data_IF_374320181435
#
_entry.id   IF_374320181435
#
_cell.length_a   1.000
_cell.length_b   1.000
_cell.length_c   1.000
_cell.angle_alpha   90.00
_cell.angle_beta   90.00
_cell.angle_gamma   90.00
#
_symmetry.space_group_name_H-M   'P 1'
#
loop_
_entity.id
_entity.type
_entity.pdbx_description
1 polymer ?
#
# COMPACT_ATOMS: atom_id res chain seq x y z
N UNK A 1 0.60 5.64 -6.78
CA UNK A 1 -0.50 5.39 -6.00
C UNK A 1 -0.71 6.06 -5.02
N UNK A 2 0.40 6.17 -3.71
CA UNK A 2 0.19 6.64 -2.94
C UNK A 2 -0.19 7.98 -2.50
N UNK A 3 0.52 9.02 -3.48
CA UNK A 3 0.55 10.04 -3.60
C UNK A 3 -1.00 10.85 -3.37
N UNK A 4 -2.08 9.90 -4.29
CA UNK A 4 -2.85 10.69 -4.46
C UNK A 4 -4.36 9.99 -3.91
N UNK A 5 -5.53 10.21 -3.47
CA UNK A 5 -6.56 9.72 -3.09
C UNK A 5 -7.13 8.96 -4.45
N UNK A 6 -7.79 10.11 -5.21
CA UNK A 6 -7.84 9.75 -6.12
C UNK A 6 -7.18 8.62 -7.64
N UNK A 7 -5.97 8.05 -6.67
CA UNK A 7 -5.51 6.98 -7.26
C UNK A 7 -5.80 5.83 -6.62
N UNK A 8 -6.33 5.69 -5.57
CA UNK A 8 -6.13 4.86 -4.36
C UNK A 8 -7.27 4.16 -4.53
N UNK A 9 -7.36 2.98 -6.52
CA UNK A 9 -8.56 2.08 -6.73
C UNK A 9 -8.20 0.64 -6.15
N UNK A 10 -9.59 -0.03 -6.84
CA UNK A 10 -9.62 -1.32 -6.36
C UNK A 10 -8.18 -2.65 -6.78
N UNK A 11 -7.96 -2.03 -8.47
CA UNK A 11 -6.70 -2.86 -8.90
C UNK A 11 -5.35 -2.32 -8.71
N UNK A 12 -5.07 -1.36 -8.77
CA UNK A 12 -3.79 -1.17 -9.32
C UNK A 12 -2.74 -1.04 -7.81
N UNK A 13 -3.36 0.00 -7.01
CA UNK A 13 -3.21 0.37 -5.96
C UNK A 13 -3.13 -0.66 -4.78
N UNK A 14 -3.58 -1.91 -4.73
CA UNK A 14 -3.78 -3.09 -3.92
C UNK A 14 -2.75 -4.28 -4.30
N UNK A 15 -2.68 -4.12 -5.64
CA UNK A 15 -0.87 -4.84 -6.10
C UNK A 15 0.00 -4.46 -6.08
N UNK A 16 0.17 -3.34 -6.39
CA UNK A 16 1.51 -2.61 -6.76
C UNK A 16 2.34 -2.04 -5.29
N UNK A 17 1.55 -1.16 -4.54
CA UNK A 17 1.64 -1.06 -3.46
C UNK A 17 2.28 -2.14 -2.31
N UNK A 18 1.59 -3.04 -2.01
CA UNK A 18 2.08 -4.26 -1.17
C UNK A 18 3.53 -4.87 -1.56
N UNK A 19 3.10 -5.14 -3.16
CA UNK A 19 4.39 -5.94 -3.61
C UNK A 19 5.54 -5.30 -3.74
N UNK A 20 5.94 -3.81 -3.63
CA UNK A 20 7.14 -3.07 -3.61
C UNK A 20 7.50 -2.66 -2.07
N UNK A 21 6.59 -2.33 -0.89
CA UNK A 21 6.40 -2.14 0.25
C UNK A 21 7.32 -3.58 0.71
N UNK A 22 7.18 -4.81 0.62
CA UNK A 22 7.58 -5.73 1.23
C UNK A 22 8.92 -6.24 0.92
N UNK A 23 9.33 -5.27 -0.18
CA UNK A 23 11.36 -5.88 -0.43
C UNK A 23 12.12 -5.67 0.40
N UNK A 24 12.04 -4.33 0.87
CA UNK A 24 12.95 -3.35 1.90
C UNK A 24 12.15 -3.96 3.79
N UNK A 25 10.95 -3.93 3.86
CA UNK A 25 10.54 -5.52 5.01
C UNK A 25 11.25 -6.68 5.34
N UNK A 26 11.01 -7.26 3.54
CA UNK A 26 12.26 -8.79 3.94
C UNK A 26 14.04 -9.02 4.15
N UNK A 27 14.33 -7.57 3.25
CA UNK A 27 15.78 -7.22 3.24
C UNK A 27 16.06 -6.85 4.94
N UNK A 28 15.09 -6.22 5.42
CA UNK A 28 15.39 -5.61 6.75
C UNK A 28 15.42 -6.25 8.44
N UNK A 29 14.09 -7.33 7.65
CA UNK A 29 13.97 -8.47 8.37
C UNK A 29 14.93 -9.61 8.59
N UNK A 30 15.56 -9.78 7.54
CA UNK A 30 16.90 -10.90 7.73
C UNK A 30 17.92 -10.48 8.40
N UNK A 31 18.30 -8.57 7.95
CA UNK A 31 19.53 -8.49 8.35
C UNK A 31 19.17 -8.77 10.02
N UNK A 32 17.92 -7.86 10.96
CA UNK A 32 17.84 -7.90 12.11
C UNK A 32 17.57 -9.15 12.82
N UNK A 33 16.87 -10.19 11.91
CA UNK A 33 16.30 -11.45 12.70
C UNK A 33 17.56 -12.14 12.80
N UNK A 34 18.06 -12.07 11.58
CA UNK A 34 19.50 -13.43 11.64
C UNK A 34 20.65 -12.96 12.64
N UNK A 35 21.18 -11.73 12.22
CA UNK A 35 22.10 -11.28 13.19
C UNK A 35 21.96 -10.78 14.57
N UNK A 36 21.02 -10.46 14.91
CA UNK A 36 20.65 -9.56 16.40
C UNK A 36 18.83 -10.13 16.81
N UNK A 37 18.10 -11.24 16.33
CA UNK A 37 17.32 -11.93 16.47
C UNK A 37 16.34 -10.93 17.03
N UNK A 38 16.24 -9.80 16.78
CA UNK A 38 15.02 -9.05 17.05
C UNK A 38 13.93 -8.88 15.68
N UNK A 39 12.60 -8.73 15.97
CA UNK A 39 11.47 -9.08 15.92
C UNK A 39 10.79 -8.43 15.51
N UNK A 40 10.97 -7.17 14.81
CA UNK A 40 10.36 -5.97 14.36
C UNK A 40 11.13 -5.42 12.64
N UNK A 41 11.48 -6.32 12.14
CA UNK A 41 12.07 -5.64 10.58
C UNK A 41 11.10 -5.20 10.21
N UNK A 42 10.16 -5.35 9.92
CA UNK A 42 8.94 -5.43 8.79
C UNK A 42 8.30 -3.87 9.21
N UNK A 43 8.26 -3.59 10.95
CA UNK A 43 7.41 -2.91 11.05
C UNK A 43 8.48 -1.88 11.63
N UNK A 44 9.72 -1.97 11.51
CA UNK A 44 10.49 -0.64 11.52
C UNK A 44 10.84 -0.08 10.18
N UNK A 45 10.95 -0.64 8.97
CA UNK A 45 10.95 -0.39 8.07
C UNK A 45 9.25 0.45 7.36
N UNK A 46 8.33 -0.22 7.90
CA UNK A 46 6.98 0.69 7.31
C UNK A 46 6.70 1.77 7.91
N UNK A 47 6.79 1.75 9.82
CA UNK A 47 7.23 3.10 10.41
C UNK A 47 8.39 3.99 9.80
N UNK A 48 9.04 3.72 9.79
CA UNK A 48 10.37 4.52 8.75
C UNK A 48 9.89 4.84 7.49
N UNK A 49 9.02 4.59 6.86
CA UNK A 49 8.30 4.71 5.28
C UNK A 49 7.33 6.09 5.51
N UNK A 50 6.28 5.49 6.57
CA UNK A 50 5.09 6.29 6.66
C UNK A 50 6.01 8.03 7.59
N UNK A 51 6.61 7.58 8.59
CA UNK A 51 7.14 8.78 9.50
C UNK A 51 7.68 9.86 7.91
N UNK A 52 8.98 9.17 7.11
CA UNK A 52 8.96 9.92 6.02
C UNK A 52 8.22 10.52 5.12
N UNK A 53 7.04 9.95 4.52
CA UNK A 53 5.61 10.19 3.89
C UNK A 53 4.84 11.33 4.67
N UNK A 54 4.13 11.04 5.67
CA UNK A 54 4.16 12.40 6.44
C UNK A 54 4.76 13.53 6.70
N UNK A 55 5.83 13.60 6.75
CA UNK A 55 6.67 14.79 6.66
C UNK A 55 6.86 15.27 5.31
N UNK A 56 6.99 14.53 4.45
CA UNK A 56 6.67 14.62 3.10
C UNK A 56 5.65 15.93 2.37
N UNK A 57 3.85 15.18 3.01
CA UNK A 57 2.86 15.18 2.80
C UNK A 57 2.29 16.62 3.39
N UNK A 58 2.91 16.29 4.95
CA UNK A 58 2.47 18.15 5.32
C UNK A 58 3.38 19.23 5.02
N UNK A 59 5.13 19.30 5.22
CA UNK A 59 5.85 20.19 4.86
C UNK A 59 5.75 20.64 3.02
N UNK A 60 5.80 19.69 2.20
CA UNK A 60 5.84 19.64 0.79
C UNK A 60 4.56 19.63 0.31
N UNK A 61 3.36 18.97 0.87
CA UNK A 61 2.22 19.00 -0.16
C UNK A 61 1.03 19.84 0.18
N UNK A 62 1.07 20.05 1.74
CA UNK A 62 0.40 21.05 2.79
C UNK A 62 0.62 22.25 3.04
N UNK A 63 1.73 22.49 2.99
CA UNK A 63 2.65 23.84 3.63
C UNK A 63 3.34 24.64 2.92
N UNK A 64 4.14 23.43 1.37
CA UNK A 64 3.98 24.85 0.56
C UNK A 64 2.93 24.57 -1.08
N UNK A 65 2.50 23.58 -0.99
CA UNK A 65 1.89 23.40 -2.19
C UNK A 65 0.39 23.33 -2.05
N UNK A 66 -0.02 24.11 -0.90
CA UNK A 66 -1.63 24.39 -0.43
C UNK A 66 -2.84 22.87 -0.79
N UNK A 67 -2.02 21.79 -0.74
CA UNK A 67 -3.06 20.53 -1.24
C UNK A 67 -3.09 20.06 -0.23
N UNK A 68 -4.50 19.64 0.22
CA UNK A 68 -5.18 19.66 1.29
C UNK A 68 -4.99 17.68 1.95
N UNK A 69 -4.55 17.88 3.48
CA UNK A 69 -4.38 16.50 3.77
C UNK A 69 -4.85 15.22 3.04
N UNK A 70 -6.74 15.80 3.32
CA UNK A 70 -7.30 14.39 3.23
C UNK A 70 -7.03 14.01 1.42
N UNK A 71 -6.80 14.83 0.79
CA UNK A 71 -6.16 14.65 -0.76
C UNK A 71 -4.59 13.79 -1.22
N UNK A 72 -4.12 13.88 -0.19
CA UNK A 72 -2.89 13.61 0.01
C UNK A 72 -1.75 12.97 0.67
N UNK A 73 -2.91 12.25 1.67
CA UNK A 73 -2.18 11.40 3.04
C UNK A 73 -1.83 9.92 2.30
N UNK A 74 -1.30 9.00 3.31
CA UNK A 74 -0.40 7.70 2.74
C UNK A 74 -0.99 7.06 3.29
N UNK A 75 -0.77 5.30 2.33
CA UNK A 75 -1.09 4.35 2.52
C UNK A 75 -0.70 3.55 3.55
N UNK A 76 -1.45 3.16 4.77
CA UNK A 76 -0.64 1.98 5.72
C UNK A 76 -0.36 0.75 4.87
N UNK A 77 0.68 0.42 5.79
CA UNK A 77 0.64 -1.63 6.03
C UNK A 77 1.17 -1.59 7.61
N UNK A 78 0.98 -1.07 7.94
CA UNK A 78 1.57 -1.32 9.76
C UNK A 78 0.32 -2.53 9.64
N UNK A 79 -0.69 -3.42 9.45
CA UNK A 79 -0.91 -4.50 10.06
C UNK A 79 -0.51 -5.85 9.37
N UNK A 80 0.34 -5.66 8.13
CA UNK A 80 1.02 -6.66 7.42
C UNK A 80 2.39 -6.41 7.69
N UNK A 81 3.18 -5.73 8.39
CA UNK A 81 4.12 -5.99 9.00
C UNK A 81 4.13 -5.95 10.34
N UNK A 82 3.11 -6.07 11.05
CA UNK A 82 3.02 -6.44 12.43
C UNK A 82 2.37 -8.23 12.13
N UNK A 83 2.12 -8.84 11.25
CA UNK A 83 1.30 -10.05 11.36
C UNK A 83 2.80 -10.79 10.39
N UNK A 84 3.48 -10.11 9.95
CA UNK A 84 4.47 -10.62 9.15
C UNK A 84 5.77 -10.83 10.56
N UNK A 85 6.00 -10.11 10.96
CA UNK A 85 7.55 -9.80 12.59
C UNK A 85 6.16 -10.70 13.55
N UNK A 86 5.36 -10.62 13.52
CA UNK A 86 4.80 -11.90 14.67
C UNK A 86 4.41 -13.30 14.46
N UNK A 87 4.52 -13.89 12.81
CA UNK A 87 4.29 -15.19 12.04
C UNK A 87 6.28 -15.41 12.03
N UNK A 88 7.42 -14.27 12.45
CA UNK A 88 8.64 -14.72 12.04
C UNK A 88 9.06 -15.16 13.44
N UNK A 89 8.90 -14.30 14.71
CA UNK A 89 8.94 -14.16 15.72
C UNK A 89 8.27 -15.87 16.73
N UNK A 90 7.02 -16.13 16.13
CA UNK A 90 6.01 -17.76 16.96
C UNK A 90 6.89 -18.64 15.72
N UNK A 91 7.18 -19.01 14.37
CA UNK A 91 7.67 -19.68 13.82
C UNK A 91 9.13 -19.99 13.87
N UNK A 92 9.75 -18.53 13.78
CA UNK A 92 11.37 -18.82 13.83
C UNK A 92 11.62 -19.32 12.30
N UNK A 93 11.28 -19.52 11.47
CA UNK A 93 11.88 -20.28 9.89
C UNK A 93 11.16 -18.83 9.07
N UNK A 94 12.31 -18.23 8.14
CA UNK A 94 11.85 -17.54 6.93
C UNK A 94 10.75 -17.94 6.15
N UNK A 95 10.98 -19.39 5.64
CA UNK A 95 9.88 -19.80 4.91
C UNK A 95 8.58 -19.70 5.19
N UNK A 96 8.27 -19.98 6.29
CA UNK A 96 6.76 -20.08 6.81
C UNK A 96 6.62 -18.38 6.45
N UNK A 97 7.20 -17.61 7.22
CA UNK A 97 7.17 -16.15 7.18
C UNK A 97 6.75 -15.88 5.43
N UNK A 98 7.78 -16.15 4.61
CA UNK A 98 7.87 -15.54 3.40
C UNK A 98 5.77 -16.04 3.07
N UNK A 99 5.62 -17.63 3.41
CA UNK A 99 4.30 -17.69 2.89
C UNK A 99 3.24 -17.42 3.93
N UNK A 100 3.17 -17.17 4.59
CA UNK A 100 1.94 -16.43 5.83
C UNK A 100 1.70 -15.28 6.18
N UNK A 101 3.71 -14.86 6.09
CA UNK A 101 3.91 -13.33 6.46
C UNK A 101 3.78 -12.68 5.60
N UNK A 102 4.49 -12.87 4.15
CA UNK A 102 4.16 -12.25 2.93
C UNK A 102 2.64 -12.75 2.54
N UNK A 103 2.09 -13.50 2.32
CA UNK A 103 0.73 -13.46 2.44
C UNK A 103 -0.31 -12.51 2.89
N UNK A 104 0.33 -12.65 4.06
CA UNK A 104 -0.62 -11.45 5.18
C UNK A 104 -0.34 -9.84 5.20
N UNK A 105 0.02 -9.79 4.28
CA UNK A 105 0.62 -8.42 3.90
C UNK A 105 0.73 -8.05 2.83
N UNK A 106 -0.11 -8.53 1.61
CA UNK A 106 -0.78 -8.32 0.47
C UNK A 106 -1.96 -8.07 0.92
N UNK A 107 -3.31 -9.20 1.97
CA UNK A 107 -3.70 -9.43 2.14
C UNK A 107 -4.94 -8.22 2.96
N UNK A 108 -4.08 -7.87 3.95
CA UNK A 108 -4.22 -7.47 4.88
C UNK A 108 -4.21 -5.60 4.50
N UNK A 109 -3.74 -5.50 3.41
CA UNK A 109 -3.01 -3.95 2.41
C UNK A 109 -5.02 -3.04 2.90
N UNK A 110 -5.80 -3.66 1.75
CA UNK A 110 -6.84 -2.83 1.82
C UNK A 110 -8.09 -2.79 2.66
N UNK A 111 -8.08 -4.28 3.25
CA UNK A 111 -8.62 -4.27 4.75
C UNK A 111 -8.31 -3.20 5.98
N UNK A 112 -6.62 -2.82 6.03
CA UNK A 112 -6.17 -2.21 6.86
C UNK A 112 -6.26 -1.00 6.73
N UNK A 113 -6.65 -0.38 5.15
CA UNK A 113 -6.57 1.40 4.77
C UNK A 113 -8.09 1.01 4.60
N UNK A 114 -8.80 1.05 4.35
CA UNK A 114 -10.22 0.67 4.51
C UNK A 114 -11.23 2.20 5.29
N UNK A 115 -10.37 1.74 7.01
CA UNK A 115 -11.35 2.51 7.53
C UNK A 115 -10.65 4.05 7.21
N UNK A 116 -10.07 4.12 6.44
CA UNK A 116 -9.39 5.60 6.38
C UNK A 116 -10.02 6.03 5.01
N UNK A 117 -10.12 5.16 3.93
CA UNK A 117 -10.44 5.54 2.51
C UNK A 117 -11.84 5.74 2.42
N UNK A 118 -12.33 4.35 3.27
CA UNK A 118 -14.09 4.41 2.62
C UNK A 118 -14.91 5.49 2.84
N UNK A 119 -14.44 6.77 3.54
CA UNK A 119 -15.24 7.69 3.35
C UNK A 119 -15.26 8.64 1.82
N UNK A 120 -13.97 8.54 1.41
CA UNK A 120 -13.83 9.04 0.45
C UNK A 120 -14.27 8.06 -0.83
N UNK A 121 -15.02 7.09 -0.82
CA UNK A 121 -15.58 6.77 -2.02
C UNK A 121 -17.26 6.90 -2.06
N UNK A 122 -17.40 7.41 -0.82
CA UNK A 122 -19.24 8.14 -0.83
C UNK A 122 -19.24 8.84 -2.53
N UNK A 123 -20.50 8.25 -3.27
CA UNK A 123 -21.14 8.86 -4.52
C UNK A 123 -21.45 10.42 -4.13
N UNK A 124 -21.15 11.39 -5.27
CA UNK A 124 -21.55 12.64 -5.12
C UNK A 124 -22.09 12.99 -6.99
N UNK A 125 -23.03 13.88 -6.75
CA UNK A 125 -23.48 14.56 -8.27
C UNK A 125 -22.98 15.84 -8.26
N UNK A 126 -21.74 16.19 -9.65
CA UNK A 126 -21.23 17.18 -9.82
C UNK A 126 -21.32 17.57 -10.78
N UNK A 127 -22.47 18.89 -11.16
CA UNK A 127 -22.48 19.38 -13.05
C UNK A 127 -23.27 18.08 -13.80
N UNK A 128 -23.92 17.30 -12.53
CA UNK A 128 -24.59 16.00 -13.68
C UNK A 128 -24.12 14.74 -14.12
N UNK A 129 -22.98 15.03 -13.42
CA UNK A 129 -21.91 13.85 -13.59
C UNK A 129 -21.66 12.75 -12.05
N UNK A 130 -21.59 11.28 -12.02
CA UNK A 130 -21.49 11.06 -10.61
C UNK A 130 -20.32 10.95 -10.26
N UNK A 131 -19.55 11.10 -9.80
CA UNK A 131 -18.21 11.12 -8.64
C UNK A 131 -18.01 10.39 -7.74
N UNK A 132 -16.62 9.89 -7.11
CA UNK A 132 -17.09 9.62 -5.84
C UNK A 132 -16.23 11.09 -5.49
N UNK A 133 -16.42 11.43 -3.86
CA UNK A 133 -15.44 12.74 -3.30
C UNK A 133 -14.11 12.43 -3.84
N UNK A 134 -13.62 11.02 -3.84
CA UNK A 134 -11.61 11.16 -4.10
C UNK A 134 -11.74 11.87 -5.42
N UNK A 135 -12.88 11.41 -6.48
CA UNK A 135 -12.46 11.54 -8.04
C UNK A 135 -12.84 13.57 -7.96
N UNK A 136 -13.87 13.87 -7.08
CA UNK A 136 -14.27 15.09 -6.86
C UNK A 136 -13.24 15.97 -6.59
N UNK A 137 -12.57 15.82 -5.70
CA UNK A 137 -11.21 16.45 -4.70
C UNK A 137 -9.97 16.29 -6.07
N UNK A 138 -9.45 15.24 -6.29
CA UNK A 138 -8.39 15.18 -8.03
C UNK A 138 -9.00 16.51 -8.51
N UNK A 139 -10.34 16.39 -9.15
CA UNK A 139 -10.90 17.27 -9.79
C UNK A 139 -10.76 19.11 -9.37
N UNK A 140 -11.01 19.28 -7.86
CA UNK A 140 -11.16 20.65 -7.31
C UNK A 140 -9.05 21.14 -7.23
N UNK A 141 -8.67 20.18 -7.11
CA UNK A 141 -7.31 20.68 -6.38
C UNK A 141 -6.17 20.36 -7.74
N UNK A 142 -6.41 21.53 -8.41
CA UNK A 142 -5.69 21.56 -10.25
C UNK A 142 -4.56 20.91 -9.91
N UNK A 143 -3.81 19.40 -10.33
CA UNK A 143 -2.09 19.24 -10.61
C UNK A 143 -1.70 19.41 -11.63
N UNK A 144 -0.59 20.70 -12.00
CA UNK A 144 -0.15 21.45 -13.42
C UNK A 144 0.38 20.15 -14.03
N UNK A 145 1.55 19.24 -13.21
CA UNK A 145 2.02 18.11 -14.37
C UNK A 145 0.84 16.65 -14.17
N UNK A 146 0.54 16.15 -13.66
CA UNK A 146 -0.56 14.85 -14.06
C UNK A 146 -2.06 15.15 -14.30
N UNK A 147 -2.57 15.34 -15.33
CA UNK A 147 -3.36 15.05 -15.80
C UNK A 147 -4.62 13.80 -15.92
N UNK A 148 -5.38 13.85 -16.02
CA UNK A 148 -6.70 12.47 -15.25
C UNK A 148 -6.00 11.28 -16.72
N UNK A 149 -5.80 11.69 -17.30
CA UNK A 149 -5.42 10.12 -18.21
C UNK A 149 -4.24 9.43 -18.04
N UNK A 150 -2.99 10.22 -17.10
CA UNK A 150 -1.85 9.43 -16.42
C UNK A 150 -2.49 8.99 -15.49
N UNK A 151 -3.32 9.01 -15.16
CA UNK A 151 -4.07 8.16 -13.44
C UNK A 151 -4.08 6.01 -14.58
N UNK A 152 -3.13 5.50 -13.58
CA UNK A 152 -3.73 3.78 -13.82
C UNK A 152 -4.73 3.45 -13.01
N UNK A 153 -5.81 3.40 -13.18
CA UNK A 153 -6.92 2.71 -12.36
C UNK A 153 -7.73 1.80 -12.64
N UNK A 154 -8.20 1.49 -12.34
CA UNK A 154 -9.49 0.18 -12.57
C UNK A 154 -10.28 1.29 -13.54
N UNK A 155 -10.28 0.86 -14.93
CA UNK A 155 -11.61 1.30 -16.04
C UNK A 155 -12.10 0.33 -16.56
N UNK A 156 -12.28 -0.75 -15.51
CA UNK A 156 -12.96 -2.41 -16.24
C UNK A 156 -13.17 -3.04 -17.80
N UNK A 157 -13.05 -4.00 -17.81
CA UNK A 157 -12.44 -4.62 -18.98
C UNK A 157 -13.84 -5.70 -19.28
N UNK A 158 -13.44 -6.07 -20.64
CA UNK A 158 -14.55 -7.60 -21.28
C UNK A 158 -14.63 -8.17 -20.18
N UNK A 159 -13.47 -9.00 -19.95
CA UNK A 159 -13.42 -10.33 -18.78
C UNK A 159 -13.38 -10.26 -17.90
N UNK A 160 -13.69 -9.06 -17.08
CA UNK A 160 -14.18 -8.44 -15.24
C UNK A 160 -15.45 -8.60 -15.17
N UNK A 161 -15.76 -9.92 -14.07
CA UNK A 161 -16.59 -9.82 -13.31
C UNK A 161 -16.85 -9.06 -12.43
N UNK A 162 -18.03 -7.80 -12.42
CA UNK A 162 -17.96 -7.08 -11.43
C UNK A 162 -18.14 -7.62 -9.91
N UNK A 163 -17.60 -6.45 -9.30
CA UNK A 163 -18.04 -6.86 -7.49
C UNK A 163 -16.63 -7.22 -7.02
N UNK A 164 -15.88 -8.19 -7.63
CA UNK A 164 -14.96 -8.97 -6.91
C UNK A 164 -13.46 -8.28 -7.28
N UNK A 165 -12.75 -7.51 -7.79
CA UNK A 165 -11.67 -6.85 -8.17
C UNK A 165 -10.81 -6.80 -6.61
N UNK A 166 -11.16 -6.14 -6.03
CA UNK A 166 -10.32 -5.80 -5.15
C UNK A 166 -10.22 -7.22 -4.00
N UNK A 167 -10.94 -8.31 -4.00
CA UNK A 167 -10.54 -9.61 -3.60
C UNK A 167 -9.10 -10.49 -4.42
N UNK A 168 -9.90 -10.22 -5.94
CA UNK A 168 -8.95 -10.82 -6.72
C UNK A 168 -7.69 -9.93 -6.37
N UNK A 169 -7.43 -8.74 -6.28
CA UNK A 169 -6.45 -8.12 -6.54
C UNK A 169 -5.06 -8.30 -5.02
N UNK A 170 -5.87 -8.39 -4.19
CA UNK A 170 -5.45 -9.03 -2.53
C UNK A 170 -5.14 -9.94 -3.17
N UNK A 171 -5.26 -10.83 -3.13
CA UNK A 171 -4.95 -12.76 -3.64
C UNK A 171 -3.88 -12.43 -4.57
N UNK A 172 -3.35 -11.87 -5.53
CA UNK A 172 -2.42 -11.93 -6.38
C UNK A 172 -1.59 -11.00 -5.97
N UNK A 173 -1.88 -9.91 -5.17
CA UNK A 173 -0.88 -9.37 -4.49
C UNK A 173 -0.29 -10.16 -3.63
N UNK A 174 -1.04 -11.37 -2.75
CA UNK A 174 -0.42 -11.44 -1.51
C UNK A 174 0.50 -12.62 -1.96
N UNK A 175 0.09 -13.54 -2.95
CA UNK A 175 0.90 -14.45 -3.98
C UNK A 175 2.13 -13.90 -4.71
N UNK A 176 2.31 -12.57 -5.44
CA UNK A 176 3.54 -12.28 -5.49
C UNK A 176 4.52 -11.95 -4.63
N UNK A 177 3.64 -10.83 -3.50
CA UNK A 177 4.71 -10.37 -2.12
C UNK A 177 5.39 -11.70 -1.37
N UNK A 178 4.71 -12.95 -1.49
CA UNK A 178 5.28 -14.47 -0.98
C UNK A 178 6.54 -14.38 -1.81
N UNK A 179 6.95 -14.38 -3.37
CA UNK A 179 7.58 -14.59 -4.29
C UNK A 179 8.58 -13.63 -4.01
N UNK A 180 8.39 -12.06 -3.86
CA UNK A 180 9.47 -11.03 -3.97
C UNK A 180 9.93 -10.56 -1.90
N UNK A 181 9.16 -11.69 -1.32
CA UNK A 181 9.85 -11.80 -0.19
C UNK A 181 11.05 -12.81 -0.32
N UNK A 182 10.90 -13.81 -0.45
CA UNK A 182 12.11 -14.92 -0.83
C UNK A 182 13.32 -14.32 -1.36
N UNK A 183 12.98 -13.42 -2.91
CA UNK A 183 13.95 -12.46 -3.26
C UNK A 183 15.12 -11.69 -2.59
N UNK A 184 14.23 -10.66 -1.52
CA UNK A 184 14.57 -10.01 -0.88
C UNK A 184 15.25 -10.47 0.56
N UNK A 185 14.60 -11.58 0.62
CA UNK A 185 15.59 -12.31 2.42
C UNK A 185 16.77 -12.19 1.45
N UNK A 186 16.57 -13.02 0.38
CA UNK A 186 18.53 -13.37 0.35
C UNK A 186 19.06 -12.43 -0.68
N UNK A 187 18.37 -11.27 -0.99
CA UNK A 187 19.56 -10.22 -1.17
C UNK A 187 19.92 -9.39 0.16
N UNK A 188 19.12 -9.20 0.78
CA UNK A 188 19.35 -8.87 2.41
C UNK A 188 20.43 -9.90 3.08
N UNK A 189 20.62 -11.00 2.88
CA UNK A 189 21.72 -11.97 2.94
C UNK A 189 23.09 -11.15 2.23
N UNK A 190 22.96 -10.61 0.97
CA UNK A 190 24.16 -10.06 0.09
C UNK A 190 24.43 -8.42 0.75
N UNK A 191 23.70 -7.88 1.01
CA UNK A 191 24.05 -6.67 1.84
C UNK A 191 23.96 -6.41 3.59
#
# INVERSE_FOLDING_TARGET
WDFWIDWKDRQWWPVVTPIVGITYCAAIMYYLWVNYRLPYGATLCIVCLLVGEWLTRFWGFYWWSHYPINFVFPSTMIPGALVMDTVMLLTRNWMITALFGGGAFGLLFYPGNWPIFGPTHLPLVAEGVLLSVADYTGFLYVRTGTPEYVRLIEQGSLRTFGGHTTVIAAFFSAFVSMLMFTVWWYLGKLY
#
